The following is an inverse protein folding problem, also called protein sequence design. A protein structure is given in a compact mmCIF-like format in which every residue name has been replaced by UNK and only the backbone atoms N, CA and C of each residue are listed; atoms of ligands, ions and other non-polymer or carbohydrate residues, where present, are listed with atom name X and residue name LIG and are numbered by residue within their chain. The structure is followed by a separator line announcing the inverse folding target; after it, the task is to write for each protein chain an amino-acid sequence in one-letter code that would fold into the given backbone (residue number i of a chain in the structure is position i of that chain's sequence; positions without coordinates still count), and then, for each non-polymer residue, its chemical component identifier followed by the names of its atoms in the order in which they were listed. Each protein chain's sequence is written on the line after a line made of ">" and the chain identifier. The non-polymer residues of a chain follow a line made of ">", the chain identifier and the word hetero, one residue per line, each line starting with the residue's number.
data_IF_576072196932
#
_entry.id   IF_576072196932
#
_cell.length_a   1.000
_cell.length_b   1.000
_cell.length_c   1.000
_cell.angle_alpha   90.00
_cell.angle_beta   90.00
_cell.angle_gamma   90.00
#
_symmetry.space_group_name_H-M   'P 1'
#
loop_
_entity.id
_entity.type
_entity.pdbx_description
1 polymer ?
#
# COMPACT_ATOMS: atom_id res chain seq x y z
N UNK A 1 -17.06 29.94 -20.56
CA UNK A 1 -16.01 30.23 -19.46
C UNK A 1 -15.91 28.94 -18.76
N UNK A 2 -14.71 28.39 -19.02
CA UNK A 2 -14.17 27.19 -18.53
C UNK A 2 -13.93 26.90 -17.19
N UNK A 3 -14.08 26.83 -16.29
CA UNK A 3 -13.75 26.47 -14.86
C UNK A 3 -12.73 26.14 -14.68
N UNK A 4 -11.01 26.29 -15.00
CA UNK A 4 -10.01 25.71 -14.72
C UNK A 4 -10.21 25.07 -12.91
N UNK A 5 -10.88 23.98 -12.26
CA UNK A 5 -10.65 23.36 -11.46
C UNK A 5 -8.89 23.03 -11.18
N UNK A 6 -8.00 23.97 -11.02
CA UNK A 6 -7.05 23.32 -10.35
C UNK A 6 -6.85 22.50 -9.49
N UNK A 7 -6.70 20.83 -9.35
CA UNK A 7 -6.08 20.23 -8.73
C UNK A 7 -5.06 20.55 -7.53
N UNK A 8 -5.23 21.07 -6.09
CA UNK A 8 -4.49 21.24 -5.37
C UNK A 8 -3.32 20.63 -5.41
N UNK A 9 -2.33 21.56 -5.80
CA UNK A 9 -0.92 21.47 -5.58
C UNK A 9 -0.82 20.77 -3.92
N UNK A 10 -0.28 19.30 -4.24
CA UNK A 10 -0.25 18.49 -2.30
C UNK A 10 0.79 19.50 -2.14
N UNK A 11 0.62 20.04 -1.26
CA UNK A 11 1.58 20.91 0.03
C UNK A 11 2.42 19.80 0.39
N UNK A 12 3.86 20.51 0.00
CA UNK A 12 5.71 19.65 0.39
C UNK A 12 5.32 19.98 1.70
N UNK A 13 4.91 18.85 2.63
CA UNK A 13 4.16 18.77 4.17
C UNK A 13 5.88 17.98 4.60
N UNK A 14 6.93 19.19 4.96
CA UNK A 14 8.32 18.92 5.77
C UNK A 14 7.81 17.50 6.46
N UNK A 15 7.65 16.46 6.78
CA UNK A 15 7.66 15.52 8.06
C UNK A 15 8.72 15.75 8.89
N UNK A 16 8.72 16.74 10.42
CA UNK A 16 9.78 17.37 11.01
C UNK A 16 10.49 16.00 11.78
N UNK A 17 9.95 14.94 11.30
CA UNK A 17 10.68 13.87 11.97
C UNK A 17 12.09 13.33 11.58
N UNK A 18 12.93 13.80 12.04
CA UNK A 18 14.91 13.58 11.86
C UNK A 18 14.88 12.12 11.46
N UNK A 19 14.34 10.87 12.12
CA UNK A 19 14.64 9.81 11.87
C UNK A 19 13.19 8.92 12.37
N UNK A 20 13.30 7.65 11.75
CA UNK A 20 12.69 6.74 11.51
C UNK A 20 12.48 5.17 11.26
N UNK A 21 12.07 4.28 12.45
CA UNK A 21 12.52 2.66 12.26
C UNK A 21 11.66 2.00 11.24
N UNK A 22 12.00 1.42 10.63
CA UNK A 22 11.02 0.63 9.55
C UNK A 22 11.88 -0.57 9.53
N UNK A 23 10.57 -1.33 9.36
CA UNK A 23 11.11 -3.00 8.79
C UNK A 23 10.92 -3.68 7.51
N UNK A 24 11.49 -4.62 7.12
CA UNK A 24 11.64 -5.42 6.01
C UNK A 24 11.58 -6.65 6.52
N UNK A 25 10.46 -7.17 5.48
CA UNK A 25 10.74 -9.23 5.76
C UNK A 25 10.97 -9.55 4.86
N UNK A 26 11.85 -10.72 4.49
CA UNK A 26 11.99 -11.22 3.53
C UNK A 26 12.76 -13.14 4.12
N UNK A 27 12.70 -13.79 3.27
CA UNK A 27 13.06 -15.21 3.89
C UNK A 27 14.74 -15.02 4.03
N UNK A 28 15.29 -14.00 3.00
CA UNK A 28 16.92 -14.04 2.66
C UNK A 28 17.97 -13.24 4.10
N UNK A 29 18.29 -14.20 5.18
CA UNK A 29 19.21 -13.76 6.10
C UNK A 29 20.05 -12.84 5.60
N UNK A 30 20.99 -12.68 4.51
CA UNK A 30 21.12 -11.91 3.52
C UNK A 30 21.03 -11.22 3.16
N UNK A 31 20.77 -9.67 3.47
CA UNK A 31 19.82 -9.24 2.33
C UNK A 31 20.09 -7.29 1.94
N UNK A 32 20.42 -6.66 0.95
CA UNK A 32 20.76 -5.71 0.66
C UNK A 32 19.53 -4.65 -0.15
N UNK A 33 19.04 -4.17 0.30
CA UNK A 33 18.09 -3.48 -1.08
C UNK A 33 19.21 -2.14 -1.74
N UNK A 34 18.38 -2.68 -3.19
CA UNK A 34 19.34 -2.16 -4.11
C UNK A 34 18.50 -1.25 -5.23
N UNK A 35 18.94 0.24 -4.57
CA UNK A 35 18.18 0.97 -5.70
C UNK A 35 17.66 0.55 -7.82
N UNK A 36 16.85 1.06 -7.96
CA UNK A 36 16.49 0.47 -9.18
C UNK A 36 16.02 -0.68 -9.33
N UNK A 37 16.30 -1.65 -8.66
CA UNK A 37 15.45 -3.01 -8.20
C UNK A 37 14.26 -2.86 -7.38
N UNK A 38 13.46 -4.15 -7.57
CA UNK A 38 11.90 -4.11 -7.50
C UNK A 38 10.84 -4.51 -8.86
N UNK A 39 9.79 -4.91 -8.11
CA UNK A 39 8.80 -5.05 -9.31
C UNK A 39 7.93 -3.93 -9.55
N UNK A 40 7.90 -3.59 -10.56
CA UNK A 40 6.84 -2.73 -10.92
C UNK A 40 5.10 -2.76 -10.56
N UNK A 41 4.88 -4.06 -10.47
CA UNK A 41 3.55 -4.48 -10.47
C UNK A 41 3.35 -4.41 -8.73
N UNK A 42 3.85 -3.72 -7.79
CA UNK A 42 3.43 -3.74 -6.34
C UNK A 42 2.81 -2.64 -6.46
N UNK A 43 2.21 -1.93 -4.66
CA UNK A 43 1.33 -1.14 -4.66
C UNK A 43 1.34 0.23 -5.47
N UNK A 44 2.90 0.79 -5.21
CA UNK A 44 3.90 2.01 -5.35
C UNK A 44 4.77 2.08 -6.50
N UNK A 45 4.46 0.63 -7.68
CA UNK A 45 5.67 0.23 -8.86
C UNK A 45 7.00 -0.03 -7.82
N UNK A 46 7.99 0.49 -8.46
CA UNK A 46 9.46 -0.02 -8.41
C UNK A 46 9.82 0.66 -7.39
N UNK A 47 10.45 -0.11 -5.99
CA UNK A 47 11.22 0.81 -5.03
C UNK A 47 11.39 -0.77 -3.42
N UNK A 48 12.27 -0.28 -2.77
CA UNK A 48 12.02 -0.80 -1.49
C UNK A 48 11.27 -0.62 -0.40
N UNK A 49 10.41 -1.72 -0.30
CA UNK A 49 9.23 -1.70 0.80
C UNK A 49 9.23 -1.88 2.28
N UNK A 50 9.08 -0.96 3.03
CA UNK A 50 8.72 -1.26 4.60
C UNK A 50 7.39 -1.06 5.17
N UNK A 51 7.50 -1.10 6.36
CA UNK A 51 6.97 -1.15 7.13
C UNK A 51 7.40 -0.62 9.17
N UNK A 52 6.40 0.29 9.56
CA UNK A 52 6.85 0.86 11.24
C UNK A 52 6.36 -0.35 11.67
N UNK A 53 5.84 -1.64 11.38
CA UNK A 53 4.90 -2.46 12.03
C UNK A 53 6.42 -3.97 11.83
N UNK A 54 7.03 -4.35 13.24
CA UNK A 54 7.52 -5.48 13.34
C UNK A 54 6.89 -6.78 12.95
N UNK A 55 5.28 -7.06 13.56
CA UNK A 55 4.47 -7.96 13.06
C UNK A 55 4.10 -7.91 11.88
N UNK A 56 3.84 -6.77 11.18
CA UNK A 56 3.52 -6.78 9.48
C UNK A 56 4.85 -7.51 8.56
N UNK A 57 5.98 -6.68 8.92
CA UNK A 57 7.68 -7.37 8.70
C UNK A 57 7.54 -8.61 8.97
N UNK A 58 7.32 -9.40 9.75
CA UNK A 58 7.55 -10.86 10.42
C UNK A 58 6.26 -11.81 9.33
N UNK A 59 4.93 -11.09 8.78
CA UNK A 59 4.27 -11.47 8.21
C UNK A 59 4.84 -11.70 6.56
N UNK A 60 5.46 -10.92 6.45
CA UNK A 60 6.15 -10.95 4.61
C UNK A 60 7.15 -11.56 4.79
N UNK A 61 7.86 -11.97 5.97
CA UNK A 61 8.77 -12.48 5.67
C UNK A 61 8.96 -14.04 5.02
N UNK A 62 7.41 -14.71 5.62
CA UNK A 62 6.88 -15.99 5.65
C UNK A 62 5.44 -16.29 4.91
N UNK A 63 5.36 -15.28 4.27
CA UNK A 63 4.19 -15.10 2.92
C UNK A 63 4.39 -15.58 1.66
N UNK A 64 5.68 -16.76 1.38
CA UNK A 64 5.28 -17.15 0.36
C UNK A 64 5.28 -18.71 0.06
N UNK A 65 5.09 -19.29 -0.67
CA UNK A 65 4.33 -20.67 -0.90
C UNK A 65 5.62 -21.65 -0.44
N UNK A 66 7.19 -21.46 -0.54
CA UNK A 66 8.08 -21.97 0.03
C UNK A 66 7.77 -22.68 1.78
N UNK A 67 7.25 -22.16 1.99
CA UNK A 67 6.96 -22.95 3.89
C UNK A 67 8.49 -22.65 4.45
N UNK A 68 9.09 -21.79 4.11
CA UNK A 68 10.50 -21.67 5.17
C UNK A 68 10.69 -20.34 5.61
N UNK A 69 11.24 -20.52 7.01
CA UNK A 69 11.25 -19.70 7.91
C UNK A 69 12.09 -18.00 6.93
N UNK A 70 11.85 -16.75 7.47
CA UNK A 70 11.94 -15.66 7.24
C UNK A 70 13.04 -15.25 8.44
N UNK A 71 13.36 -13.44 7.73
CA UNK A 71 14.27 -12.83 8.95
C UNK A 71 13.62 -11.32 8.33
N UNK A 72 13.80 -10.27 9.21
CA UNK A 72 13.08 -8.78 9.75
C UNK A 72 14.37 -7.90 10.02
N UNK A 73 14.81 -7.60 8.69
CA UNK A 73 15.69 -6.54 8.54
C UNK A 73 15.32 -5.54 9.37
N UNK A 74 15.83 -4.34 10.09
CA UNK A 74 15.62 -2.96 11.12
C UNK A 74 16.43 -2.42 10.13
N UNK A 75 15.64 -1.14 9.67
CA UNK A 75 16.49 -0.14 9.32
C UNK A 75 16.18 1.29 10.08
N UNK A 76 16.66 2.15 9.73
CA UNK A 76 16.87 3.89 10.44
C UNK A 76 16.66 4.45 8.91
N UNK A 77 15.59 4.79 8.73
CA UNK A 77 15.42 6.13 7.57
C UNK A 77 15.60 7.69 8.50
N UNK A 78 17.13 8.40 7.47
CA UNK A 78 16.91 9.68 7.88
C UNK A 78 16.05 10.38 6.96
N UNK A 79 14.97 10.95 7.56
CA UNK A 79 14.01 11.61 6.50
C UNK A 79 14.46 13.33 6.43
N UNK A 80 15.33 13.33 6.36
CA UNK A 80 15.98 15.03 6.47
C UNK A 80 16.35 15.13 5.23
N UNK A 81 15.60 16.21 4.13
CA UNK A 81 15.13 16.86 3.24
C UNK A 81 14.70 16.04 2.28
N UNK A 82 14.20 14.66 2.76
CA UNK A 82 13.45 13.85 1.68
C UNK A 82 11.78 14.22 1.41
N UNK A 83 11.41 14.22 0.08
CA UNK A 83 10.58 14.91 -0.55
C UNK A 83 9.02 13.12 0.00
N UNK A 84 8.40 13.22 0.76
CA UNK A 84 7.63 12.04 1.31
C UNK A 84 5.50 12.38 0.54
N UNK A 85 5.48 11.57 -0.31
CA UNK A 85 4.17 11.46 -0.46
C UNK A 85 3.28 10.50 0.24
N UNK A 86 2.55 11.36 1.25
CA UNK A 86 1.76 10.56 2.18
C UNK A 86 0.08 10.24 1.83
N UNK A 87 -0.12 9.07 1.06
CA UNK A 87 -1.37 8.69 0.79
C UNK A 87 -2.85 8.68 1.42
N UNK A 88 -2.47 9.00 3.26
CA UNK A 88 -3.26 8.82 4.26
C UNK A 88 -3.59 10.19 4.48
N UNK A 89 -3.14 11.13 3.65
CA UNK A 89 -3.45 12.64 3.92
C UNK A 89 -3.98 13.09 2.83
N UNK A 90 -4.51 11.96 1.88
CA UNK A 90 -5.18 12.12 0.24
C UNK A 90 -6.37 11.30 0.29
N UNK A 91 -7.19 11.35 -0.46
CA UNK A 91 -8.73 10.45 -0.96
C UNK A 91 -8.13 8.90 -0.92
N UNK A 92 -8.91 8.70 -0.23
CA UNK A 92 -9.02 6.91 -0.77
C UNK A 92 -8.93 6.55 -2.63
N UNK A 93 -9.66 7.49 -3.03
CA UNK A 93 -9.64 7.39 -4.79
C UNK A 93 -8.31 7.29 -5.21
N UNK A 94 -7.38 8.84 -4.70
CA UNK A 94 -6.55 8.68 -5.06
C UNK A 94 -5.57 7.54 -4.60
N UNK A 95 -5.64 7.06 -3.99
CA UNK A 95 -4.66 6.11 -3.29
C UNK A 95 -4.72 4.98 -4.62
N UNK A 96 -6.09 4.62 -4.74
CA UNK A 96 -6.95 3.20 -5.47
C UNK A 96 -5.72 3.76 -6.85
N UNK A 97 -6.50 5.12 -7.33
CA UNK A 97 -5.45 5.28 -8.40
C UNK A 97 -4.31 5.14 -8.91
N UNK A 98 -3.60 5.18 -7.67
CA UNK A 98 -1.97 5.01 -7.73
C UNK A 98 -2.00 3.94 -7.62
N UNK A 99 -2.89 2.97 -7.08
CA UNK A 99 -2.24 1.00 -7.07
C UNK A 99 -3.00 0.61 -8.28
N UNK A 100 -3.43 1.16 -8.87
CA UNK A 100 -4.20 0.55 -9.91
C UNK A 100 -3.43 1.19 -11.53
N UNK A 101 -2.54 2.10 -11.25
CA UNK A 101 -1.08 2.16 -12.45
C UNK A 101 -0.48 0.91 -12.42
N UNK A 102 -0.02 0.25 -11.24
CA UNK A 102 1.03 -0.78 -11.44
C UNK A 102 0.01 -2.51 -10.72
N UNK A 103 -1.05 -2.13 -10.61
CA UNK A 103 -1.67 -3.79 -10.51
C UNK A 103 -2.73 -3.77 -11.21
N UNK A 104 -3.27 -4.64 -11.68
CA UNK A 104 -4.28 -5.04 -12.63
C UNK A 104 -4.98 -5.26 -11.96
N UNK A 105 -6.57 -4.20 -11.47
CA UNK A 105 -7.29 -4.70 -10.32
C UNK A 105 -8.61 -4.96 -11.96
N UNK A 106 -8.76 -4.67 -13.02
CA UNK A 106 -9.56 -4.91 -13.86
C UNK A 106 -9.55 -5.16 -14.57
N UNK A 107 -10.59 -6.58 -14.08
CA UNK A 107 -10.83 -7.70 -14.88
C UNK A 107 -11.35 -7.57 -16.77
N UNK A 108 -11.78 -6.97 -17.34
CA UNK A 108 -12.75 -7.10 -18.40
C UNK A 108 -12.13 -5.49 -19.00
N UNK A 109 -12.08 -5.62 -20.71
CA UNK A 109 -11.77 -4.45 -21.36
C UNK A 109 -12.19 -2.90 -20.96
N UNK A 110 -13.82 -3.43 -20.26
CA UNK A 110 -14.47 -2.20 -20.21
C UNK A 110 -13.62 -1.48 -18.88
N UNK A 111 -13.60 -2.38 -17.79
CA UNK A 111 -13.39 -1.74 -16.57
C UNK A 111 -11.49 -1.27 -16.70
N UNK A 112 -10.82 -1.97 -17.74
CA UNK A 112 -9.66 -0.81 -17.77
C UNK A 112 -9.87 0.30 -18.53
N UNK A 113 -10.90 0.44 -19.66
CA UNK A 113 -11.11 1.61 -20.30
C UNK A 113 -11.85 2.78 -18.64
N UNK A 114 -12.51 2.16 -17.36
CA UNK A 114 -12.90 3.15 -16.84
C UNK A 114 -11.47 3.18 -15.86
N UNK A 115 -10.95 2.84 -15.67
CA UNK A 115 -9.62 2.72 -15.25
C UNK A 115 -8.64 3.58 -15.64
N UNK A 116 -9.17 3.95 -17.01
CA UNK A 116 -7.71 5.13 -17.29
C UNK A 116 -8.71 6.02 -17.32
N UNK A 117 -9.66 6.60 -17.19
CA UNK A 117 -10.27 7.20 -16.69
C UNK A 117 -10.05 8.17 -15.10
N UNK A 118 -10.44 6.95 -14.45
CA UNK A 118 -10.34 6.93 -13.02
C UNK A 118 -8.99 7.64 -12.33
N UNK A 119 -7.95 6.94 -13.13
CA UNK A 119 -6.70 7.36 -13.17
C UNK A 119 -6.50 8.85 -13.26
N UNK A 120 -7.20 8.76 -14.36
CA UNK A 120 -7.00 10.70 -14.91
C UNK A 120 -7.50 11.58 -13.97
N UNK A 121 -8.56 10.74 -12.81
CA UNK A 121 -9.69 11.81 -12.93
C UNK A 121 -8.35 12.04 -11.14
N UNK A 122 -8.62 11.02 -10.83
CA UNK A 122 -8.11 10.99 -9.18
C UNK A 122 -6.59 10.42 -9.02
N UNK A 123 -5.71 10.29 -10.19
CA UNK A 123 -4.15 10.02 -9.61
C UNK A 123 -3.52 11.13 -9.34
N UNK A 124 -2.57 11.36 -8.83
CA UNK A 124 -1.37 12.96 -8.54
C UNK A 124 -0.07 11.90 -9.22
N UNK A 125 0.53 12.85 -9.44
CA UNK A 125 2.12 12.74 -9.77
C UNK A 125 3.17 12.15 -8.46
N UNK A 126 3.44 11.28 -9.14
CA UNK A 126 4.62 10.52 -8.24
C UNK A 126 6.33 10.44 -7.93
N UNK A 127 6.23 11.13 -9.70
CA UNK A 127 7.53 11.56 -9.59
C UNK A 127 8.31 12.42 -8.97
N UNK A 128 9.45 12.18 -8.34
CA UNK A 128 10.15 13.37 -8.13
C UNK A 128 9.67 13.00 -6.35
N UNK A 129 8.60 12.45 -5.85
CA UNK A 129 9.14 12.42 -4.52
C UNK A 129 10.27 11.15 -4.04
N UNK A 130 10.88 11.20 -2.93
CA UNK A 130 11.79 10.67 -2.37
C UNK A 130 11.25 9.01 -1.73
N UNK A 131 10.33 9.00 -1.24
CA UNK A 131 9.28 8.28 -0.44
C UNK A 131 7.74 8.18 -1.04
N UNK A 132 7.33 7.18 -0.75
CA UNK A 132 5.81 7.09 -1.04
C UNK A 132 5.26 6.21 0.58
N UNK A 133 4.46 6.89 1.17
CA UNK A 133 3.72 6.07 2.39
C UNK A 133 2.45 5.96 2.19
N UNK A 134 1.88 4.97 2.72
CA UNK A 134 0.56 4.80 2.46
C UNK A 134 0.10 3.23 2.83
N UNK A 135 -1.04 2.79 2.66
CA UNK A 135 -2.24 1.42 2.43
C UNK A 135 -1.31 0.38 1.79
N UNK A 136 -1.45 -0.61 2.53
CA UNK A 136 -0.75 -1.81 1.92
C UNK A 136 -1.97 -2.85 1.50
N UNK A 137 -1.97 -2.80 -0.08
CA UNK A 137 -2.78 -3.62 -0.84
C UNK A 137 -2.15 -5.03 -1.02
N UNK A 138 -2.66 -6.07 0.48
CA UNK A 138 -2.27 -6.99 0.68
C UNK A 138 -3.31 -8.36 -0.77
N UNK A 139 -3.21 -9.42 -0.21
CA UNK A 139 -4.37 -10.33 -1.03
C UNK A 139 -5.95 -9.91 -0.72
N UNK A 140 -6.38 -9.65 0.28
CA UNK A 140 -7.21 -9.57 0.62
C UNK A 140 -8.12 -7.89 0.45
N UNK A 141 -6.89 -7.08 0.62
CA UNK A 141 -7.68 -5.49 0.22
C UNK A 141 -7.39 -5.19 -1.07
N UNK A 142 -6.62 -5.84 -1.83
CA UNK A 142 -6.43 -6.05 -3.42
C UNK A 142 -7.75 -6.57 -4.07
N UNK A 143 -8.84 -7.47 -3.37
CA UNK A 143 -9.69 -8.14 -3.72
C UNK A 143 -10.93 -7.30 -3.25
N UNK A 144 -10.78 -6.58 -2.12
CA UNK A 144 -11.75 -5.25 -1.61
C UNK A 144 -11.64 -4.08 -2.82
N UNK A 145 -10.51 -3.71 -3.37
CA UNK A 145 -10.56 -2.63 -4.18
C UNK A 145 -10.86 -3.11 -5.99
N UNK A 146 -10.49 -4.66 -6.22
CA UNK A 146 -11.46 -5.27 -7.09
C UNK A 146 -13.07 -5.17 -7.18
N UNK A 147 -13.57 -5.53 -5.84
CA UNK A 147 -14.78 -5.79 -5.70
C UNK A 147 -15.78 -3.97 -5.77
N UNK A 148 -14.90 -2.94 -5.17
CA UNK A 148 -15.25 -1.62 -5.78
C UNK A 148 -15.41 -1.49 -7.00
N UNK A 149 -14.38 -2.00 -7.74
CA UNK A 149 -13.63 -1.66 -9.12
C UNK A 149 -15.02 -2.44 -10.09
N UNK A 150 -15.55 -3.26 -9.05
CA UNK A 150 -16.66 -4.39 -10.10
C UNK A 150 -17.97 -3.44 -9.72
N UNK A 151 -18.32 -2.41 -9.21
CA UNK A 151 -18.92 -1.83 -8.75
C UNK A 151 -20.30 -2.93 -7.78
N UNK A 152 -19.49 -3.28 -6.77
CA UNK A 152 -20.13 -4.36 -5.61
C UNK A 152 -20.47 -3.72 -4.49
N UNK A 153 -19.23 -3.01 -4.16
CA UNK A 153 -19.66 -2.14 -2.63
C UNK A 153 -19.02 -1.12 -3.50
N UNK A 154 -19.79 0.25 -2.49
CA UNK A 154 -18.97 1.77 -2.26
C UNK A 154 -18.46 2.09 -1.76
N UNK A 155 -17.95 3.77 -1.76
CA UNK A 155 -16.59 4.41 -1.33
C UNK A 155 -17.13 4.26 0.22
N UNK A 156 -18.01 4.09 1.01
CA UNK A 156 -18.19 4.20 2.17
C UNK A 156 -17.80 3.11 2.33
N UNK A 157 -18.13 2.19 2.42
CA UNK A 157 -17.35 0.83 2.43
C UNK A 157 -16.37 0.22 2.04
N UNK A 158 -15.34 0.90 1.31
CA UNK A 158 -14.39 0.88 1.24
C UNK A 158 -13.62 1.58 1.78
N UNK A 159 -13.79 3.18 2.48
CA UNK A 159 -13.25 3.48 3.11
C UNK A 159 -13.28 3.23 4.61
N UNK A 160 -14.27 2.58 5.17
CA UNK A 160 -14.45 1.99 6.83
C UNK A 160 -13.55 0.65 6.33
N UNK A 161 -13.80 -0.17 5.47
CA UNK A 161 -12.73 -1.31 5.26
C UNK A 161 -11.06 -1.00 5.94
N UNK A 162 -10.96 -0.06 4.87
CA UNK A 162 -9.20 0.34 4.69
C UNK A 162 -9.15 1.04 6.41
N UNK A 163 -9.92 2.11 7.14
CA UNK A 163 -9.99 2.04 8.52
C UNK A 163 -10.24 1.05 9.56
N UNK A 164 -10.69 -0.10 9.27
CA UNK A 164 -11.32 -1.09 9.94
C UNK A 164 -9.85 -2.25 10.72
N UNK A 165 -8.63 -2.05 9.46
CA UNK A 165 -8.00 -1.84 9.75
C UNK A 165 -6.46 -3.46 9.51
N UNK A 166 -5.74 -3.34 9.89
CA UNK A 166 -4.96 -4.84 10.06
C UNK A 166 -4.11 -4.33 8.75
N UNK A 167 -3.95 -3.74 7.91
CA UNK A 167 -3.52 -3.41 6.41
C UNK A 167 -2.09 -3.01 6.85
N UNK A 168 -1.90 -2.42 7.58
CA UNK A 168 -0.67 -1.91 8.10
C UNK A 168 0.17 -0.94 6.67
N UNK A 169 0.31 0.22 7.52
CA UNK A 169 1.21 1.25 6.15
C UNK A 169 2.05 0.47 5.51
N UNK A 170 2.34 0.91 4.68
CA UNK A 170 3.98 0.65 4.21
C UNK A 170 4.58 2.01 3.56
N UNK A 171 6.01 1.99 3.61
CA UNK A 171 6.65 2.99 2.98
C UNK A 171 7.67 1.99 1.95
N UNK A 172 7.33 2.94 0.90
CA UNK A 172 8.04 2.46 -0.56
C UNK A 172 9.44 3.49 -0.97
N UNK A 173 10.78 2.94 -0.71
CA UNK A 173 11.85 3.77 -0.97
C UNK A 173 12.11 3.88 -2.73
N UNK A 174 11.94 5.05 -3.21
CA UNK A 174 11.81 5.47 -4.42
C UNK A 174 13.27 6.41 -4.91
N UNK A 175 13.89 6.61 -4.40
CA UNK A 175 15.01 7.81 -4.97
C UNK A 175 16.06 7.23 -4.52
N UNK A 176 17.21 7.31 -5.34
CA UNK A 176 18.76 7.20 -4.62
C UNK A 176 19.18 7.70 -3.33
N UNK A 177 18.76 9.11 -3.63
CA UNK A 177 19.05 10.03 -1.91
C UNK A 177 17.97 8.90 -1.05
N UNK A 178 16.86 8.81 -1.04
CA UNK A 178 16.25 7.88 0.42
C UNK A 178 16.95 6.59 0.44
N UNK A 179 17.32 6.12 -0.07
CA UNK A 179 18.30 4.78 -0.38
C UNK A 179 19.48 5.13 0.73
N UNK A 180 20.18 5.91 0.18
CA UNK A 180 21.70 6.34 1.06
C UNK A 180 21.23 6.97 2.31
N UNK A 181 20.09 7.34 2.60
CA UNK A 181 19.60 7.92 3.78
C UNK A 181 18.86 6.51 4.85
N UNK A 182 19.45 5.66 4.64
CA UNK A 182 18.37 4.10 4.94
C UNK A 182 19.46 3.57 5.37
N UNK A 183 19.52 3.00 6.87
CA UNK A 183 20.70 2.25 7.29
C UNK A 183 20.32 1.39 8.33
N UNK A 184 20.38 -0.16 7.64
CA UNK A 184 20.38 -1.28 8.35
C UNK A 184 21.29 -1.05 9.48
N UNK A 185 20.43 -1.71 10.54
CA UNK A 185 20.65 -2.05 12.13
C UNK A 185 21.35 -3.40 11.88
N UNK A 186 21.80 -3.97 11.68
CA UNK A 186 22.68 -5.15 11.35
C UNK A 186 22.53 -6.53 12.40
N UNK A 187 22.72 -5.46 13.47
CA UNK A 187 22.68 -6.19 15.30
C UNK A 187 21.27 -6.51 15.27
N UNK A 188 20.41 -6.31 14.74
CA UNK A 188 18.87 -6.41 15.18
C UNK A 188 18.25 -6.91 14.19
N UNK A 189 19.00 -7.70 13.44
CA UNK A 189 17.92 -8.82 12.79
C UNK A 189 17.32 -10.17 13.61
N UNK A 190 15.95 -10.31 13.16
CA UNK A 190 14.78 -10.72 13.66
C UNK A 190 14.57 -11.85 12.88
N UNK A 191 14.99 -13.68 13.38
CA UNK A 191 14.38 -14.54 12.90
C UNK A 191 13.28 -14.81 13.07
N UNK A 192 12.42 -15.04 11.99
CA UNK A 192 10.58 -15.83 11.66
C UNK A 192 10.57 -17.18 11.97
N UNK A 193 9.86 -17.66 12.60
CA UNK A 193 9.10 -18.89 12.51
C UNK A 193 7.80 -18.96 11.48
N UNK A 194 8.09 -19.85 10.44
CA UNK A 194 7.17 -19.87 9.26
C UNK A 194 5.43 -19.99 9.98
N UNK A 195 5.63 -20.98 10.77
CA UNK A 195 4.21 -21.69 10.94
C UNK A 195 3.63 -20.75 11.67
N UNK A 196 4.04 -19.84 12.66
CA UNK A 196 3.38 -18.92 13.49
C UNK A 196 2.91 -17.93 12.90
N UNK A 197 4.13 -17.29 12.02
CA UNK A 197 3.45 -15.62 11.00
C UNK A 197 3.06 -16.35 9.70
N UNK A 198 2.70 -17.09 9.31
CA UNK A 198 2.09 -17.63 8.10
C UNK A 198 0.82 -17.68 8.89
N UNK A 199 0.39 -18.23 9.68
CA UNK A 199 -0.89 -18.71 10.92
C UNK A 199 -1.94 -17.14 10.91
N UNK A 200 -1.28 -15.86 11.30
CA UNK A 200 -1.31 -14.76 11.72
C UNK A 200 -1.47 -13.82 10.11
N UNK A 201 -1.16 -14.71 8.80
CA UNK A 201 -1.35 -14.07 7.82
C UNK A 201 -2.23 -14.57 7.29
N UNK A 202 -2.82 -15.39 7.19
CA UNK A 202 -4.03 -16.23 6.82
C UNK A 202 -5.05 -15.71 7.87
N UNK A 203 -5.14 -15.28 9.14
CA UNK A 203 -5.94 -14.97 9.70
C UNK A 203 -6.62 -13.69 9.37
N UNK A 204 -5.60 -12.63 9.38
CA UNK A 204 -5.40 -11.44 9.16
C UNK A 204 -6.51 -11.18 7.37
N UNK A 205 -5.99 -12.29 6.52
CA UNK A 205 -7.20 -11.97 5.10
C UNK A 205 -8.42 -12.82 5.51
N UNK A 206 -8.43 -13.78 6.14
CA UNK A 206 -9.96 -14.70 6.56
C UNK A 206 -11.01 -13.18 7.35
N UNK A 207 -10.42 -12.55 8.35
CA UNK A 207 -10.92 -11.34 8.82
C UNK A 207 -11.37 -9.81 8.18
N UNK A 208 -10.20 -10.03 7.50
CA UNK A 208 -10.95 -8.84 6.10
C UNK A 208 -12.01 -9.15 5.13
N UNK A 209 -11.68 -10.44 4.63
CA UNK A 209 -13.06 -10.87 3.81
C UNK A 209 -14.35 -11.23 4.55
N UNK A 210 -14.00 -11.54 6.02
CA UNK A 210 -15.47 -11.46 6.60
C UNK A 210 -16.29 -9.86 7.00
N UNK A 211 -14.83 -8.97 7.49
CA UNK A 211 -15.60 -7.71 7.63
C UNK A 211 -16.18 -6.99 6.50
N UNK A 212 -15.63 -7.44 5.12
CA UNK A 212 -16.05 -6.80 4.31
C UNK A 212 -17.86 -7.49 3.78
N UNK A 213 -17.91 -8.93 4.04
CA UNK A 213 -19.64 -9.22 3.96
C UNK A 213 -20.26 -8.87 5.08
N UNK A 214 -19.69 -8.62 5.99
CA UNK A 214 -20.16 -8.23 7.17
C UNK A 214 -21.22 -6.90 7.19
N UNK A 215 -20.35 -5.80 6.50
CA UNK A 215 -20.50 -4.71 6.23
C UNK A 215 -21.79 -4.45 4.45
N UNK A 216 -21.23 -5.08 3.70
CA UNK A 216 -21.91 -5.23 2.65
C UNK A 216 -23.67 -5.84 3.02
N UNK A 217 -23.47 -6.59 4.30
CA UNK A 217 -24.99 -7.35 4.18
C UNK A 217 -25.92 -6.62 5.05
N UNK A 218 -24.53 -5.58 6.60
CA UNK A 218 -25.62 -4.60 6.86
C UNK A 218 -25.88 -3.21 6.69
N UNK A 219 -25.49 -2.88 5.14
CA UNK A 219 -25.95 -2.05 4.29
C UNK A 219 -26.74 -2.19 3.71
N UNK A 220 -28.07 -2.08 4.31
CA UNK A 220 -29.30 -2.72 3.38
C UNK A 220 -29.77 -1.45 2.59
N UNK A 221 -28.95 -0.48 1.95
CA UNK A 221 -29.11 1.01 2.00
C UNK A 221 -28.56 0.57 0.03
N UNK A 222 -28.74 1.74 -0.91
CA UNK A 222 -28.66 1.33 -2.54
C UNK A 222 -27.40 2.00 -2.16
N UNK A 223 -26.54 1.60 -3.04
CA UNK A 223 -25.21 1.21 -2.97
C UNK A 223 -24.95 2.76 -4.19
N UNK A 224 -24.50 3.62 -3.77
CA UNK A 224 -25.31 4.67 -4.07
C UNK A 224 -23.60 5.51 -5.16
N UNK A 225 -22.74 4.94 -4.48
CA UNK A 225 -21.47 5.74 -4.94
C UNK A 225 -20.09 4.69 -5.46
N UNK A 226 -20.57 3.80 -6.28
CA UNK A 226 -19.94 3.02 -6.77
C UNK A 226 -19.10 3.64 -7.67
N UNK A 227 -17.57 2.59 -7.87
CA UNK A 227 -16.73 3.17 -9.16
C UNK A 227 -16.77 3.54 -10.45
N UNK A 228 -17.83 3.45 -11.04
CA UNK A 228 -18.83 3.51 -12.78
C UNK A 228 -19.57 4.62 -12.34
N UNK A 229 -20.03 5.30 -11.44
CA UNK A 229 -20.72 6.28 -10.96
C UNK A 229 -19.58 8.05 -10.73
N UNK A 230 -18.70 7.41 -10.15
CA UNK A 230 -17.57 8.34 -10.29
C UNK A 230 -16.98 9.08 -11.00
N UNK A 231 -17.01 8.37 -12.27
CA UNK A 231 -16.61 8.78 -13.63
C UNK A 231 -17.31 9.68 -14.53
#
# INVERSE_FOLDING_TARGET
>A
MFHDTLVPCAERQNINMKKIVLYHGTPDKVFTPTYGKGNEKHDYGKGFYLTESIDLAKEWAVCRPNEENGWVHKYELDCKDLKVLDFQKLSVLTWLAELMKHRDAADSKRYRMLAAKFIEKYGVETEGYDVIKGWRANASYFYIAKEFVRDNIDIDILEELLSLGGLGIQYCIKSEKAYNNLHELKEELVPVDYSEFNERYNDRDVTARKNMRDLINSDANEVTKVFSTLL
#
